data_IF_278560709426
#
_entry.id   IF_278560709426
#
_cell.length_a   1.000
_cell.length_b   1.000
_cell.length_c   1.000
_cell.angle_alpha   90.00
_cell.angle_beta   90.00
_cell.angle_gamma   90.00
#
_symmetry.space_group_name_H-M   'P 1'
#
loop_
_entity.id
_entity.type
_entity.pdbx_description
1 polymer ?
#
# COMPACT_ATOMS: atom_id res chain seq x y z
N UNK A 1 16.33 -17.29 12.54
CA UNK A 1 15.34 -16.77 12.77
C UNK A 1 14.06 -17.64 13.15
N UNK A 2 13.75 -17.23 14.47
CA UNK A 2 12.62 -17.70 15.04
C UNK A 2 11.70 -17.30 14.11
N UNK A 3 10.29 -18.60 13.97
CA UNK A 3 9.47 -17.80 13.84
C UNK A 3 8.39 -17.13 14.20
N UNK A 4 8.25 -15.35 14.03
CA UNK A 4 7.20 -14.70 14.48
C UNK A 4 5.85 -15.31 14.27
N UNK A 5 5.32 -16.11 14.84
CA UNK A 5 3.89 -17.04 14.83
C UNK A 5 3.31 -15.73 15.59
N UNK A 6 2.25 -14.91 14.49
CA UNK A 6 0.76 -14.20 14.96
C UNK A 6 -0.16 -15.23 15.71
N UNK A 7 -0.95 -14.97 16.65
CA UNK A 7 -1.88 -16.38 17.15
C UNK A 7 -3.54 -15.26 16.55
N UNK A 8 -3.95 -15.56 15.87
CA UNK A 8 -5.32 -15.48 15.52
C UNK A 8 -6.05 -16.58 15.22
N UNK A 9 -7.21 -16.56 14.94
CA UNK A 9 -7.85 -17.68 14.58
C UNK A 9 -7.26 -18.22 13.08
N UNK A 10 -6.71 -18.78 12.45
CA UNK A 10 -5.93 -19.01 11.26
C UNK A 10 -7.19 -19.41 10.35
N UNK A 11 -7.71 -20.53 11.12
CA UNK A 11 -9.14 -21.18 10.12
C UNK A 11 -9.90 -20.25 9.74
N UNK A 12 -10.19 -19.40 10.39
CA UNK A 12 -10.98 -17.98 9.97
C UNK A 12 -10.27 -17.19 9.09
N UNK A 13 -9.37 -16.68 9.59
CA UNK A 13 -8.52 -15.97 7.90
C UNK A 13 -8.26 -16.72 6.92
N UNK A 14 -8.20 -17.63 7.21
CA UNK A 14 -7.83 -18.84 5.63
C UNK A 14 -9.15 -18.44 5.02
N UNK A 15 -10.30 -19.32 5.65
CA UNK A 15 -11.64 -19.74 4.59
C UNK A 15 -12.30 -18.34 4.69
N UNK A 16 -12.27 -17.13 5.28
CA UNK A 16 -12.40 -15.72 4.85
C UNK A 16 -11.58 -15.44 3.24
N UNK A 17 -10.47 -15.56 3.35
CA UNK A 17 -9.57 -15.27 1.88
C UNK A 17 -9.49 -16.33 1.33
N UNK A 18 -10.92 -17.52 0.94
CA UNK A 18 -10.69 -18.92 0.22
C UNK A 18 -9.68 -19.05 0.34
N UNK A 19 -8.42 -19.46 0.79
CA UNK A 19 -7.38 -19.78 0.75
C UNK A 19 -6.83 -19.45 0.12
N UNK A 20 -6.52 -18.04 -0.54
CA UNK A 20 -6.16 -17.05 -1.64
C UNK A 20 -5.13 -16.59 -1.02
N UNK A 21 -4.01 -16.16 -1.40
CA UNK A 21 -3.06 -15.32 -1.26
C UNK A 21 -3.79 -14.10 -1.90
N UNK A 22 -3.86 -13.29 -0.84
CA UNK A 22 -4.39 -11.70 -0.99
C UNK A 22 -3.07 -10.59 -1.51
N UNK A 23 -2.27 -10.88 -1.81
CA UNK A 23 -1.26 -9.95 -2.75
C UNK A 23 -1.15 -10.62 -4.47
N UNK A 24 -1.29 -11.63 -4.72
CA UNK A 24 -0.84 -12.23 -5.91
C UNK A 24 -1.95 -12.81 -6.45
N UNK A 25 -3.34 -13.46 -5.35
CA UNK A 25 -4.43 -14.50 -6.20
C UNK A 25 -3.90 -16.03 -6.17
N UNK A 26 -2.21 -16.15 -5.60
CA UNK A 26 -2.14 -17.80 -5.62
C UNK A 26 -3.00 -18.66 -5.01
N UNK A 27 -3.52 -19.69 -5.37
CA UNK A 27 -4.75 -20.67 -4.19
C UNK A 27 -3.68 -21.91 -3.70
N UNK A 28 -4.20 -22.14 -2.79
CA UNK A 28 -3.58 -23.33 -1.90
C UNK A 28 -4.04 -24.63 -2.25
N UNK A 29 -3.34 -24.85 -4.16
CA UNK A 29 -4.25 -25.97 -4.75
C UNK A 29 -3.98 -27.16 -4.33
N UNK A 30 -2.66 -27.64 -4.02
CA UNK A 30 -2.43 -29.03 -3.90
C UNK A 30 -1.60 -29.20 -2.36
N UNK A 31 -1.29 -30.58 -2.01
CA UNK A 31 -0.64 -30.85 -1.38
C UNK A 31 0.55 -30.93 -1.44
N UNK A 32 1.08 -30.34 -1.78
CA UNK A 32 3.13 -29.38 -1.78
C UNK A 32 2.31 -28.19 -2.70
N UNK A 33 1.45 -27.47 -1.99
CA UNK A 33 0.97 -25.86 -2.59
C UNK A 33 2.08 -24.75 -1.83
N UNK A 34 2.21 -23.69 -2.30
CA UNK A 34 3.18 -22.42 -1.61
C UNK A 34 2.29 -22.29 -0.40
N UNK A 35 3.18 -22.64 0.89
CA UNK A 35 2.52 -22.65 1.92
C UNK A 35 1.76 -21.45 2.77
N UNK A 36 0.55 -21.15 2.94
CA UNK A 36 0.16 -19.99 3.06
C UNK A 36 0.54 -19.48 4.45
N UNK A 37 0.67 -18.62 4.72
CA UNK A 37 0.82 -17.98 6.34
C UNK A 37 -0.26 -16.35 6.42
N UNK A 38 -0.35 -16.47 7.51
CA UNK A 38 -0.82 -15.10 7.63
C UNK A 38 0.10 -13.77 8.01
N UNK A 39 -0.24 -12.60 7.61
CA UNK A 39 0.52 -11.74 7.82
C UNK A 39 -0.39 -10.19 8.31
N UNK A 40 0.44 -9.99 9.41
CA UNK A 40 -0.18 -8.53 9.99
C UNK A 40 -0.31 -7.48 9.22
N UNK A 41 -1.29 -6.70 8.85
CA UNK A 41 -1.40 -5.28 8.49
C UNK A 41 -1.60 -4.30 9.27
N UNK A 42 -0.74 -3.35 8.36
CA UNK A 42 -1.07 -2.05 9.71
C UNK A 42 -0.14 -1.80 11.11
N UNK A 43 -0.55 -1.21 11.76
CA UNK A 43 0.18 -1.12 13.14
C UNK A 43 0.22 -1.73 14.06
N UNK A 44 -0.04 -3.17 14.29
CA UNK A 44 -0.58 -4.04 15.16
C UNK A 44 0.66 -4.73 15.69
N UNK A 45 0.82 -4.98 17.06
CA UNK A 45 1.72 -5.63 17.49
C UNK A 45 2.73 -6.98 16.95
N UNK A 46 4.32 -6.53 16.74
CA UNK A 46 4.50 -7.92 15.59
C UNK A 46 4.75 -8.82 16.92
N UNK A 47 4.49 -9.12 17.94
CA UNK A 47 4.03 -10.54 18.94
C UNK A 47 2.29 -10.47 19.64
N UNK A 48 2.24 -11.40 20.17
CA UNK A 48 1.26 -11.44 20.59
C UNK A 48 -0.47 -11.93 19.77
N UNK A 49 -1.46 -11.66 20.76
CA UNK A 49 -2.73 -12.39 19.83
C UNK A 49 -3.22 -11.36 19.09
N UNK A 50 -3.35 -11.34 17.34
CA UNK A 50 -4.15 -10.42 16.87
C UNK A 50 -4.91 -10.74 16.25
N UNK A 51 -6.07 -9.62 16.38
CA UNK A 51 -7.42 -9.98 15.80
C UNK A 51 -7.18 -10.28 14.06
N UNK A 52 -8.39 -10.83 13.87
CA UNK A 52 -8.63 -11.51 12.37
C UNK A 52 -8.41 -10.51 11.11
N UNK A 53 -9.19 -9.24 12.12
CA UNK A 53 -9.62 -8.22 11.24
C UNK A 53 -7.69 -7.11 10.77
N UNK A 54 -6.81 -7.69 11.24
CA UNK A 54 -5.92 -6.78 10.97
C UNK A 54 -4.85 -8.17 10.39
N UNK A 55 -5.63 -9.89 10.01
CA UNK A 55 -4.60 -10.21 9.57
C UNK A 55 -5.08 -10.58 7.55
N UNK A 56 -4.26 -10.89 6.69
CA UNK A 56 -4.50 -11.33 5.52
C UNK A 56 -3.77 -12.51 5.49
N UNK A 57 -4.07 -13.62 4.35
CA UNK A 57 -3.38 -14.80 3.78
C UNK A 57 -2.58 -14.24 3.17
N UNK A 58 -1.13 -14.45 3.11
CA UNK A 58 -0.28 -14.32 1.84
C UNK A 58 0.41 -15.93 1.52
N UNK A 59 0.78 -16.29 0.49
CA UNK A 59 1.84 -17.44 0.35
C UNK A 59 3.34 -17.48 0.44
N UNK A 60 4.13 -18.42 1.08
CA UNK A 60 5.60 -18.37 1.25
C UNK A 60 6.30 -17.23 0.65
N UNK A 61 5.91 -16.85 -0.54
CA UNK A 61 7.35 -16.03 -1.40
C UNK A 61 6.61 -14.68 -1.12
N UNK A 62 5.22 -13.76 -1.16
CA UNK A 62 4.44 -12.67 -0.68
C UNK A 62 4.92 -12.60 0.43
N UNK A 63 4.93 -12.85 1.71
CA UNK A 63 5.63 -12.75 3.05
C UNK A 63 6.81 -12.67 2.99
N UNK A 64 7.81 -13.76 2.25
CA UNK A 64 8.96 -13.50 2.56
C UNK A 64 9.77 -12.39 1.82
N UNK A 65 8.45 -11.84 0.80
CA UNK A 65 8.90 -10.33 -0.06
C UNK A 65 8.85 -9.25 0.99
N UNK A 66 7.21 -9.13 1.86
CA UNK A 66 6.26 -8.17 2.74
C UNK A 66 7.68 -7.91 3.79
N UNK A 67 8.34 -9.49 4.13
CA UNK A 67 9.15 -9.17 5.72
C UNK A 67 10.77 -8.73 5.05
N UNK A 68 10.95 -8.74 4.32
CA UNK A 68 12.51 -8.35 4.00
C UNK A 68 12.87 -7.08 4.59
N UNK A 69 13.58 -7.04 5.51
CA UNK A 69 14.61 -5.77 6.45
C UNK A 69 15.51 -5.35 5.63
N UNK A 70 15.51 -3.64 5.39
CA UNK A 70 16.28 -3.26 3.99
C UNK A 70 17.67 -3.75 4.16
N UNK A 71 18.23 -4.08 2.87
CA UNK A 71 19.89 -4.31 2.72
C UNK A 71 20.54 -3.49 2.39
N UNK A 72 20.75 -2.64 2.75
CA UNK A 72 21.92 -1.36 2.02
C UNK A 72 22.77 -2.15 0.84
N UNK A 73 22.40 -3.34 0.52
CA UNK A 73 23.44 -3.84 -0.03
C UNK A 73 23.11 -3.36 -1.67
N UNK A 74 24.52 -2.64 -2.24
CA UNK A 74 23.77 -2.06 -3.68
C UNK A 74 23.96 -2.98 -4.65
N UNK A 75 23.25 -3.11 -5.67
CA UNK A 75 22.46 -4.28 -6.38
C UNK A 75 22.85 -3.67 -8.34
N UNK A 76 23.77 -3.84 -8.73
CA UNK A 76 23.96 -4.33 -10.03
C UNK A 76 22.76 -5.10 -10.98
N UNK A 77 22.35 -4.27 -11.91
CA UNK A 77 21.18 -4.69 -12.42
C UNK A 77 21.72 -4.07 -14.03
N UNK A 78 21.28 -5.48 -15.06
CA UNK A 78 21.36 -5.12 -16.30
C UNK A 78 19.89 -4.18 -16.78
N UNK A 79 20.59 -3.35 -17.96
CA UNK A 79 19.22 -2.44 -18.33
C UNK A 79 17.91 -3.43 -18.60
N UNK A 80 17.33 -4.59 -18.73
CA UNK A 80 16.72 -5.06 -18.94
C UNK A 80 16.15 -5.32 -17.71
N UNK A 81 16.38 -5.76 -16.47
CA UNK A 81 15.92 -5.81 -15.33
C UNK A 81 15.70 -4.27 -14.81
N UNK A 82 16.46 -3.77 -15.01
CA UNK A 82 16.20 -2.53 -14.08
C UNK A 82 15.16 -1.98 -14.52
N UNK A 83 14.69 -1.79 -16.23
CA UNK A 83 13.35 -1.58 -16.83
C UNK A 83 12.04 -2.17 -16.32
N UNK A 84 12.76 -3.91 -16.00
CA UNK A 84 11.14 -4.98 -15.69
C UNK A 84 11.31 -4.18 -13.76
N UNK A 85 12.11 -3.82 -13.03
CA UNK A 85 12.06 -3.15 -11.75
C UNK A 85 11.14 -2.09 -11.71
N UNK A 86 11.41 -0.88 -12.30
CA UNK A 86 10.78 -0.32 -12.79
C UNK A 86 9.08 -0.16 -12.94
N UNK A 87 9.40 -0.95 -14.17
CA UNK A 87 7.55 -1.06 -14.66
C UNK A 87 6.81 -1.96 -13.42
N UNK A 88 7.70 -2.95 -12.55
CA UNK A 88 6.61 -3.49 -11.84
C UNK A 88 6.49 -3.13 -10.24
N UNK A 89 7.51 -1.70 -10.14
CA UNK A 89 7.51 -0.57 -9.19
C UNK A 89 6.04 0.36 -9.40
N UNK A 90 6.24 1.38 -10.82
CA UNK A 90 5.20 1.68 -11.34
C UNK A 90 3.51 1.05 -11.22
N UNK A 91 3.62 -0.34 -11.70
CA UNK A 91 2.43 -0.98 -11.55
C UNK A 91 2.26 -0.89 -10.54
N UNK A 92 2.71 -1.73 -9.32
CA UNK A 92 2.53 -2.01 -8.12
C UNK A 92 1.56 -0.51 -7.34
N UNK A 93 2.25 1.12 -7.44
CA UNK A 93 2.10 1.83 -7.16
C UNK A 93 0.53 2.56 -7.73
N UNK A 94 0.36 2.05 -8.80
CA UNK A 94 -0.91 2.06 -9.64
C UNK A 94 -1.96 1.61 -8.94
N UNK A 95 -1.49 0.46 -8.42
CA UNK A 95 -2.52 -0.52 -7.27
C UNK A 95 -2.76 -0.09 -6.33
N UNK A 96 -1.64 0.44 -5.95
CA UNK A 96 -1.98 1.11 -4.19
C UNK A 96 -2.46 2.17 -4.66
N UNK A 97 -2.38 3.10 -5.31
CA UNK A 97 -3.03 4.47 -5.28
C UNK A 97 -4.84 4.26 -5.75
N UNK A 98 -5.02 3.13 -6.41
CA UNK A 98 -6.76 2.48 -6.70
C UNK A 98 -7.01 2.02 -5.74
N UNK A 99 -6.19 1.37 -4.64
CA UNK A 99 -6.97 0.92 -3.39
C UNK A 99 -6.98 1.44 -2.76
N UNK A 100 -6.30 3.16 -2.42
CA UNK A 100 -6.44 3.42 -1.44
C UNK A 100 -7.65 4.99 -1.51
N UNK A 101 -7.43 5.32 -3.05
CA UNK A 101 -9.09 6.41 -3.61
C UNK A 101 -10.08 5.00 -3.48
N UNK A 102 -10.36 3.82 -3.86
CA UNK A 102 -11.45 2.95 -3.03
C UNK A 102 -11.61 2.89 -1.73
N UNK A 103 -10.58 3.20 -0.99
CA UNK A 103 -10.86 3.12 0.72
C UNK A 103 -11.12 4.07 1.34
N UNK A 104 -10.73 5.19 0.90
CA UNK A 104 -11.27 6.53 1.23
C UNK A 104 -12.56 7.06 0.58
N UNK A 105 -12.97 6.55 -1.04
CA UNK A 105 -14.18 6.65 -1.06
C UNK A 105 -15.90 6.11 -0.10
N UNK A 106 -15.36 4.81 0.45
CA UNK A 106 -15.65 4.24 0.89
C UNK A 106 -16.03 4.50 2.62
N UNK A 107 -14.59 4.82 3.01
CA UNK A 107 -14.77 5.68 4.72
C UNK A 107 -15.25 7.34 4.31
N UNK A 108 -15.58 7.91 3.68
CA UNK A 108 -16.34 9.31 3.47
C UNK A 108 -17.68 9.18 3.58
N UNK A 109 -18.24 7.44 2.86
CA UNK A 109 -19.55 7.18 2.75
C UNK A 109 -20.22 6.85 3.98
N UNK A 110 -19.22 5.95 4.59
CA UNK A 110 -19.71 5.65 6.22
C UNK A 110 -20.67 6.35 7.21
N UNK A 111 -20.29 7.70 7.18
CA UNK A 111 -21.26 8.53 7.81
C UNK A 111 -23.02 8.62 7.70
N UNK A 112 -23.22 8.48 6.43
CA UNK A 112 -24.61 8.01 5.64
C UNK A 112 -24.91 6.73 5.45
N UNK A 113 -23.81 5.70 5.44
CA UNK A 113 -24.50 4.53 5.66
C UNK A 113 -24.73 3.47 7.09
N UNK A 114 -24.03 4.01 8.26
CA UNK A 114 -24.07 3.56 9.07
C UNK A 114 -25.49 3.76 9.91
N UNK A 115 -26.41 3.34 10.09
CA UNK A 115 -27.48 3.64 10.80
C UNK A 115 -27.45 3.76 12.17
N UNK A 116 -28.03 4.45 13.33
CA UNK A 116 -27.72 4.54 14.60
C UNK A 116 -28.30 2.99 15.14
N UNK A 117 -28.93 2.09 14.67
CA UNK A 117 -29.67 0.76 14.49
C UNK A 117 -28.26 -0.39 14.26
N UNK A 118 -27.29 -1.06 15.77
CA UNK A 118 -26.50 -1.68 15.03
C UNK A 118 -26.36 -3.14 14.60
N UNK A 119 -27.92 -3.81 14.35
CA UNK A 119 -27.93 -5.17 14.12
C UNK A 119 -28.66 -5.06 12.85
N UNK A 120 -28.82 -4.00 11.84
CA UNK A 120 -29.23 -4.09 10.19
C UNK A 120 -28.61 -4.54 9.85
N UNK A 121 -29.02 -5.85 8.61
CA UNK A 121 -28.10 -6.07 8.17
C UNK A 121 -27.03 -5.38 7.39
N UNK A 122 -27.49 -4.23 6.30
CA UNK A 122 -27.37 -3.35 6.35
C UNK A 122 -25.59 -2.78 6.68
N UNK A 123 -25.99 -2.66 8.20
CA UNK A 123 -24.71 -2.20 8.32
C UNK A 123 -23.09 -3.18 8.75
N UNK A 124 -23.70 -4.56 8.88
CA UNK A 124 -22.90 -5.47 8.84
C UNK A 124 -21.96 -5.84 7.54
N UNK A 125 -22.68 -5.82 6.43
CA UNK A 125 -22.70 -5.48 5.23
C UNK A 125 -21.61 -4.11 4.91
N UNK A 126 -21.63 -3.01 4.90
CA UNK A 126 -20.74 -1.73 5.33
C UNK A 126 -19.59 -2.15 6.00
N UNK A 127 -19.55 -2.67 6.92
CA UNK A 127 -18.74 -3.06 8.05
C UNK A 127 -18.00 -3.54 7.74
N UNK A 128 -18.07 -4.71 6.95
CA UNK A 128 -17.79 -5.96 6.48
C UNK A 128 -16.69 -5.38 5.47
N UNK A 129 -16.78 -4.72 4.51
CA UNK A 129 -16.78 -4.29 2.70
C UNK A 129 -15.46 -3.06 3.70
N UNK A 130 -15.78 -2.18 5.07
CA UNK A 130 -14.63 -1.59 4.81
C UNK A 130 -13.57 -1.92 5.76
N UNK A 131 -13.67 -3.11 6.79
CA UNK A 131 -12.49 -3.50 7.08
C UNK A 131 -11.95 -4.06 5.70
N UNK A 132 -12.77 -4.84 4.60
CA UNK A 132 -11.87 -5.82 3.43
C UNK A 132 -11.32 -4.55 3.05
N UNK A 133 -11.80 -3.52 2.69
CA UNK A 133 -10.88 -2.37 1.97
C UNK A 133 -9.56 -1.58 2.55
N UNK A 134 -10.31 -1.83 4.19
CA UNK A 134 -8.62 -1.41 4.86
C UNK A 134 -7.42 -2.78 4.50
N UNK A 135 -7.56 -3.81 4.77
CA UNK A 135 -7.23 -4.68 5.20
C UNK A 135 -6.07 -4.28 3.38
N UNK A 136 -7.17 -4.66 2.61
CA UNK A 136 -6.45 -4.40 1.37
C UNK A 136 -5.49 -3.38 0.58
N UNK A 137 -5.76 -2.03 1.15
CA UNK A 137 -5.16 -0.91 1.20
C UNK A 137 -3.84 -0.97 1.97
N UNK A 138 -4.01 -1.51 3.04
CA UNK A 138 -2.89 -1.38 4.15
C UNK A 138 -1.81 -2.82 3.54
N UNK A 139 -2.09 -3.76 2.97
CA UNK A 139 -1.59 -4.80 2.00
C UNK A 139 -0.85 -4.36 1.19
N UNK A 140 -1.45 -3.37 0.24
CA UNK A 140 -0.67 -2.51 -0.93
C UNK A 140 0.44 -2.01 -0.39
N UNK A 141 0.27 -1.14 0.55
CA UNK A 141 0.86 0.09 0.86
C UNK A 141 1.81 -1.13 1.43
N UNK A 142 2.15 -1.76 2.02
CA UNK A 142 3.63 -2.99 2.51
C UNK A 142 4.01 -3.31 1.72
N UNK A 143 3.44 -3.38 0.68
CA UNK A 143 4.42 -4.18 -0.90
C UNK A 143 5.34 -3.42 -1.25
N UNK A 144 5.37 -2.43 -0.97
CA UNK A 144 6.20 -1.00 -2.07
C UNK A 144 7.68 -0.47 -1.29
N UNK A 145 7.67 -0.34 -0.27
CA UNK A 145 9.32 -0.14 0.37
C UNK A 145 10.14 -1.00 0.34
N UNK A 146 9.64 -2.69 0.21
CA UNK A 146 11.24 -3.72 -0.20
C UNK A 146 11.41 -3.68 -1.48
N UNK A 147 9.96 -2.89 -3.19
CA UNK A 147 10.72 -2.11 -4.55
C UNK A 147 11.61 -0.87 -4.59
N UNK A 148 11.05 0.05 -3.65
CA UNK A 148 11.41 1.39 -3.40
C UNK A 148 13.47 0.93 -2.83
N UNK A 149 13.35 0.38 -2.17
CA UNK A 149 14.78 -0.14 -1.22
C UNK A 149 15.28 -0.79 -2.75
N UNK A 150 14.80 -1.81 -3.22
CA UNK A 150 15.50 -2.00 -4.51
C UNK A 150 16.03 -1.63 -5.59
N UNK A 151 15.48 -0.40 -6.07
CA UNK A 151 15.29 0.64 -6.68
C UNK A 151 16.44 1.42 -6.14
N UNK A 152 16.55 2.09 -4.99
CA UNK A 152 17.27 3.37 -4.31
C UNK A 152 18.88 2.65 -4.45
N UNK A 153 18.95 1.44 -4.25
CA UNK A 153 19.98 0.44 -4.23
C UNK A 153 20.41 0.05 -5.83
N UNK A 154 20.24 0.54 -6.73
CA UNK A 154 20.74 0.01 -8.11
C UNK A 154 22.10 0.98 -8.48
N UNK A 155 23.21 0.20 -8.62
CA UNK A 155 23.81 1.29 -9.19
C UNK A 155 23.81 1.47 -10.94
N UNK A 156 24.68 2.69 -11.47
CA UNK A 156 24.04 2.93 -12.87
C UNK A 156 25.29 2.99 -13.02
N UNK A 157 26.40 3.22 -12.60
CA UNK A 157 27.73 3.46 -13.60
C UNK A 157 28.07 2.59 -14.29
N UNK A 158 27.80 1.61 -14.09
CA UNK A 158 28.15 0.62 -15.39
C UNK A 158 27.03 0.64 -17.05
N UNK A 159 25.93 0.80 -16.37
CA UNK A 159 25.16 1.22 -17.63
C UNK A 159 25.08 2.63 -18.48
N UNK A 160 26.23 3.48 -17.76
CA UNK A 160 26.28 5.23 -17.96
C UNK A 160 27.27 5.18 -19.43
N UNK A 161 27.79 4.24 -19.55
CA UNK A 161 28.86 4.17 -20.90
C UNK A 161 28.51 4.79 -22.31
N UNK A 162 26.75 4.59 -22.22
CA UNK A 162 26.10 5.06 -23.14
C UNK A 162 25.07 5.92 -23.41
N UNK A 163 25.16 6.72 -22.21
CA UNK A 163 24.29 7.96 -21.95
C UNK A 163 25.06 9.17 -21.12
N UNK A 164 24.64 10.40 -21.87
CA UNK A 164 24.95 11.53 -21.20
C UNK A 164 25.41 11.67 -19.91
N UNK A 165 26.40 12.14 -19.45
CA UNK A 165 26.77 12.73 -18.09
C UNK A 165 25.76 12.78 -16.91
N UNK A 166 25.32 10.83 -16.39
CA UNK A 166 24.63 10.82 -15.40
C UNK A 166 23.30 11.03 -15.38
N UNK A 167 22.71 11.03 -16.62
CA UNK A 167 21.18 11.64 -16.92
C UNK A 167 20.75 10.48 -16.68
N UNK A 168 20.39 8.88 -16.68
CA UNK A 168 19.86 7.85 -15.88
C UNK A 168 20.26 7.98 -14.52
N UNK A 169 20.98 8.14 -13.99
CA UNK A 169 21.10 8.09 -12.41
C UNK A 169 19.90 9.30 -12.01
N UNK A 170 20.31 10.43 -12.62
CA UNK A 170 19.52 11.39 -12.21
C UNK A 170 17.81 11.33 -12.62
N UNK A 171 17.69 10.70 -13.48
CA UNK A 171 16.10 10.06 -13.41
C UNK A 171 15.58 9.50 -12.53
N UNK A 172 16.73 8.01 -12.18
CA UNK A 172 15.97 7.13 -11.40
C UNK A 172 16.00 7.57 -9.95
N UNK A 173 16.92 9.03 -9.58
CA UNK A 173 16.66 9.50 -8.27
C UNK A 173 15.33 10.17 -8.14
N UNK A 174 15.35 11.09 -9.87
CA UNK A 174 13.49 11.56 -9.73
C UNK A 174 12.77 10.58 -9.07
N UNK A 175 12.35 9.13 -10.02
CA UNK A 175 11.70 8.11 -9.63
C UNK A 175 11.21 8.07 -8.46
N UNK A 176 12.38 7.93 -7.92
CA UNK A 176 12.52 7.17 -6.28
C UNK A 176 12.12 7.78 -5.81
N UNK A 177 12.78 9.43 -5.65
CA UNK A 177 11.64 10.54 -4.48
C UNK A 177 10.54 11.02 -5.06
N UNK A 178 9.69 10.71 -6.21
CA UNK A 178 8.58 10.77 -7.08
C UNK A 178 7.93 9.55 -6.07
N UNK A 179 8.61 8.48 -5.81
CA UNK A 179 7.47 6.92 -5.34
C UNK A 179 7.46 6.62 -4.46
N UNK A 180 8.49 7.70 -3.60
CA UNK A 180 8.41 8.21 -1.53
C UNK A 180 7.36 8.77 -1.70
N UNK A 181 8.00 9.95 -2.03
CA UNK A 181 6.39 11.11 -2.03
C UNK A 181 4.94 10.03 -2.14
N UNK A 182 5.03 9.62 -3.46
CA UNK A 182 3.48 9.18 -3.15
C UNK A 182 3.40 7.90 -2.20
N UNK A 183 4.09 6.94 -1.54
CA UNK A 183 3.98 5.80 -0.33
C UNK A 183 3.56 7.45 1.02
N UNK A 184 4.64 8.40 1.11
CA UNK A 184 4.19 9.10 2.13
C UNK A 184 2.33 9.60 1.87
N UNK A 185 1.93 10.27 1.20
CA UNK A 185 0.78 10.34 0.64
C UNK A 185 -0.52 9.30 0.80
N UNK A 186 0.15 8.12 0.56
CA UNK A 186 -0.92 7.11 0.71
C UNK A 186 -0.84 6.68 1.46
N UNK A 187 0.16 7.31 2.60
CA UNK A 187 -0.04 6.57 3.86
C UNK A 187 -1.30 7.52 4.44
N UNK A 188 -0.59 8.96 4.13
CA UNK A 188 -1.62 9.91 5.07
C UNK A 188 -2.96 9.72 4.59
N UNK A 189 -3.51 9.65 3.14
CA UNK A 189 -4.52 9.72 2.88
C UNK A 189 -5.69 8.14 4.20
N UNK A 190 -5.02 6.87 4.04
CA UNK A 190 -5.76 6.15 4.63
C UNK A 190 -5.40 6.40 6.06
N UNK A 191 -4.86 7.69 6.94
CA UNK A 191 -5.03 7.49 8.22
C UNK A 191 -5.99 8.80 8.22
N UNK A 192 -6.35 9.78 7.04
CA UNK A 192 -7.41 10.67 7.05
C UNK A 192 -8.67 9.48 6.96
N UNK A 193 -8.62 8.68 6.12
CA UNK A 193 -9.95 7.62 5.82
C UNK A 193 -10.16 7.02 7.28
N UNK A 194 -9.44 6.45 7.75
CA UNK A 194 -8.87 5.85 9.20
C UNK A 194 -10.12 7.06 10.51
N UNK A 195 -9.34 8.17 9.86
CA UNK A 195 -10.10 9.17 11.11
C UNK A 195 -11.50 9.46 11.21
N UNK A 196 -12.40 9.29 10.13
CA UNK A 196 -13.51 9.06 9.42
C UNK A 196 -13.92 8.32 10.25
N UNK A 197 -14.08 6.62 10.57
CA UNK A 197 -14.40 5.90 11.35
C UNK A 197 -14.03 6.00 13.00
N UNK A 198 -12.76 6.66 13.65
CA UNK A 198 -12.83 7.14 14.56
C UNK A 198 -13.77 8.24 15.01
N UNK A 199 -14.26 9.24 14.23
CA UNK A 199 -14.85 10.10 13.82
C UNK A 199 -16.17 10.01 14.39
N UNK A 200 -16.72 8.42 13.99
CA UNK A 200 -17.75 7.63 14.43
C UNK A 200 -18.00 7.14 15.62
N UNK A 201 -16.98 7.18 16.41
CA UNK A 201 -16.66 6.58 17.81
C UNK A 201 -16.59 4.97 17.58
N UNK A 202 -16.54 4.74 16.12
CA UNK A 202 -15.77 3.09 15.52
C UNK A 202 -14.40 3.15 15.51
N UNK A 203 -13.88 1.53 16.01
CA UNK A 203 -12.40 1.48 15.47
C UNK A 203 -11.88 1.23 14.18
N UNK A 204 -11.17 2.12 13.87
CA UNK A 204 -10.51 2.20 12.45
C UNK A 204 -9.90 0.84 11.88
N UNK A 205 -9.97 -0.42 12.85
CA UNK A 205 -9.22 -1.38 11.95
C UNK A 205 -10.71 -2.51 12.13
N UNK A 206 -11.33 -2.78 13.32
CA UNK A 206 -12.39 -4.08 13.35
C UNK A 206 -14.00 -3.09 12.93
N UNK A 207 -14.12 -1.78 12.93
CA UNK A 207 -15.40 -0.39 13.09
C UNK A 207 -16.17 -1.17 14.04
N UNK A 208 -16.12 -1.95 14.98
CA UNK A 208 -16.68 -2.10 16.28
C UNK A 208 -17.13 -0.82 17.05
N UNK A 209 -17.92 -0.38 17.58
CA UNK A 209 -18.22 0.75 18.72
C UNK A 209 -16.97 0.98 19.88
N UNK A 210 -16.40 1.89 19.83
CA UNK A 210 -15.46 2.15 20.75
C UNK A 210 -16.20 2.80 22.17
N UNK A 211 -16.06 2.35 23.61
CA UNK A 211 -16.54 2.62 24.73
C UNK A 211 -15.46 3.61 25.29
N UNK A 212 -15.25 5.04 24.61
CA UNK A 212 -13.83 5.98 24.75
C UNK A 212 -14.13 6.08 26.46
N UNK A 213 -15.27 6.30 27.29
CA UNK A 213 -15.50 6.60 28.80
C UNK A 213 -15.01 5.10 29.60
N UNK A 214 -15.11 4.15 28.94
CA UNK A 214 -14.68 2.89 30.01
C UNK A 214 -13.17 1.99 29.79
N UNK A 215 -12.31 3.00 28.53
CA UNK A 215 -10.98 2.54 28.33
C UNK A 215 -9.75 3.14 28.09
N UNK A 216 -8.96 3.09 29.83
CA UNK A 216 -8.19 3.68 30.48
C UNK A 216 -6.93 3.57 29.40
N UNK A 217 -6.89 2.49 28.39
CA UNK A 217 -5.81 2.28 27.51
C UNK A 217 -5.75 3.28 26.23
N UNK A 218 -6.92 3.53 25.85
CA UNK A 218 -7.08 4.64 24.47
C UNK A 218 -7.02 2.91 23.47
N UNK A 219 -7.52 2.12 23.15
CA UNK A 219 -6.94 0.99 22.66
C UNK A 219 -8.75 -0.01 22.36
N UNK A 220 -8.56 -0.24 21.15
CA UNK A 220 -9.87 -0.90 20.97
C UNK A 220 -10.05 -2.45 21.84
N UNK A 221 -10.86 -2.68 22.18
CA UNK A 221 -11.13 -3.86 23.09
C UNK A 221 -10.94 -5.01 22.15
N UNK A 222 -11.53 -5.35 20.99
CA UNK A 222 -11.57 -6.24 20.07
C UNK A 222 -10.53 -6.24 19.44
N UNK A 223 -9.95 -5.66 18.87
CA UNK A 223 -8.49 -5.50 17.81
C UNK A 223 -7.41 -5.20 18.34
N UNK A 224 -7.02 -4.39 19.74
CA UNK A 224 -6.66 -3.72 20.10
C UNK A 224 -5.26 -2.82 19.88
N UNK A 225 -6.04 -2.32 18.94
CA UNK A 225 -5.22 -1.39 17.65
C UNK A 225 -5.67 0.00 18.68
N UNK A 226 -4.51 0.74 18.81
CA UNK A 226 -4.63 1.92 19.50
C UNK A 226 -5.62 3.00 18.91
N UNK A 227 -6.72 3.86 19.36
CA UNK A 227 -7.75 5.03 18.90
C UNK A 227 -6.97 5.72 18.03
N UNK A 228 -7.68 6.22 17.19
CA UNK A 228 -7.07 7.76 16.43
C UNK A 228 -7.32 8.36 16.83
N UNK A 229 -6.61 9.54 17.10
CA UNK A 229 -6.83 10.85 17.54
C UNK A 229 -7.61 11.91 16.20
N UNK A 230 -8.69 11.88 16.81
CA UNK A 230 -9.41 13.10 15.83
C UNK A 230 -9.86 14.16 16.62
N UNK A 231 -9.31 14.53 17.40
CA UNK A 231 -9.16 16.05 18.06
C UNK A 231 -8.67 17.41 17.09
N UNK A 232 -7.88 16.77 16.28
CA UNK A 232 -7.64 17.97 15.11
C UNK A 232 -9.02 18.68 13.93
N UNK A 233 -10.05 17.28 13.96
CA UNK A 233 -10.97 17.61 13.74
C UNK A 233 -12.34 18.13 14.23
N UNK A 234 -12.30 18.58 15.51
CA UNK A 234 -13.20 18.68 16.72
C UNK A 234 -13.60 20.24 16.54
N UNK A 235 -14.76 20.84 16.31
CA UNK A 235 -15.10 22.25 16.23
C UNK A 235 -14.07 23.06 17.21
N UNK A 236 -13.37 24.11 17.38
CA UNK A 236 -13.26 24.90 18.19
C UNK A 236 -13.70 26.51 18.38
N UNK A 237 -15.32 26.34 18.05
CA UNK A 237 -16.31 27.34 18.08
C UNK A 237 -16.17 28.02 19.09
N UNK A 238 -15.75 29.25 19.70
CA UNK A 238 -16.06 30.13 20.79
C UNK A 238 -17.26 31.23 20.66
N UNK A 239 -18.18 30.34 20.58
CA UNK A 239 -19.52 31.04 21.35
C UNK A 239 -20.70 30.03 21.33
N UNK A 240 -20.78 28.85 21.96
CA UNK A 240 -21.87 28.39 22.19
C UNK A 240 -21.69 27.45 22.61
N UNK A 241 -22.52 26.67 23.82
CA UNK A 241 -22.03 25.95 25.02
C UNK A 241 -22.10 24.46 24.84
N UNK A 242 -22.60 24.00 23.68
CA UNK A 242 -23.04 22.53 22.81
C UNK A 242 -22.43 22.52 21.82
N UNK A 243 -21.71 22.88 21.06
CA UNK A 243 -20.94 22.16 19.78
C UNK A 243 -19.67 22.94 20.04
N UNK A 244 -18.98 22.60 20.81
CA UNK A 244 -17.28 22.45 21.25
C UNK A 244 -16.90 20.87 20.64
N UNK A 245 -17.69 19.98 20.87
CA UNK A 245 -16.53 18.58 20.60
C UNK A 245 -17.71 18.10 19.27
N UNK A 246 -18.15 18.61 18.35
CA UNK A 246 -18.52 18.23 17.41
C UNK A 246 -18.00 18.37 16.14
N UNK A 247 -17.66 16.75 15.30
CA UNK A 247 -16.44 16.65 14.55
C UNK A 247 -17.17 17.14 12.85
N UNK A 248 -15.58 18.29 12.99
CA UNK A 248 -16.25 18.72 11.25
C UNK A 248 -15.72 17.65 10.31
N UNK A 249 -16.42 16.79 9.82
CA UNK A 249 -16.29 16.03 8.63
C UNK A 249 -16.16 16.31 7.62
N UNK A 250 -16.61 17.60 7.22
CA UNK A 250 -16.61 18.72 6.24
C UNK A 250 -15.01 19.11 5.86
N UNK A 251 -14.12 19.42 6.95
CA UNK A 251 -12.64 19.34 6.66
C UNK A 251 -11.83 18.05 6.56
N UNK A 252 -12.08 17.29 6.98
CA UNK A 252 -11.79 15.70 6.75
C UNK A 252 -11.69 15.23 5.63
N UNK A 253 -12.75 15.93 4.93
CA UNK A 253 -13.66 15.41 3.29
C UNK A 253 -12.68 16.28 2.84
N UNK A 254 -12.12 17.84 3.11
CA UNK A 254 -11.60 18.73 2.40
C UNK A 254 -10.15 18.41 2.34
N UNK A 255 -9.29 18.04 3.79
CA UNK A 255 -8.15 17.09 3.28
C UNK A 255 -7.97 16.03 2.68
N UNK A 256 -8.63 14.99 2.76
CA UNK A 256 -8.63 13.72 2.32
C UNK A 256 -8.78 13.83 0.37
N UNK A 257 -9.63 14.99 0.17
CA UNK A 257 -9.42 15.20 -1.04
C UNK A 257 -8.41 16.12 -1.94
N UNK A 258 -8.00 16.94 -0.70
CA UNK A 258 -6.75 17.91 -1.31
C UNK A 258 -5.68 16.71 -1.41
N UNK A 259 -5.24 15.74 0.00
CA UNK A 259 -4.27 14.67 -0.68
C UNK A 259 -4.58 13.51 -1.80
N UNK A 260 -5.57 13.52 -1.77
CA UNK A 260 -5.75 12.44 -3.08
C UNK A 260 -5.38 13.49 -4.24
N UNK A 261 -5.89 14.94 -3.95
CA UNK A 261 -5.04 15.51 -5.58
C UNK A 261 -3.28 15.36 -5.49
N UNK A 262 -3.08 15.10 -4.34
CA UNK A 262 -1.02 15.70 -4.13
C UNK A 262 -1.15 14.00 -4.79
N UNK A 263 -1.64 13.08 -5.00
CA UNK A 263 -1.49 11.99 -4.80
C UNK A 263 -1.25 11.26 -6.21
N UNK A 264 -2.11 11.77 -7.02
CA UNK A 264 -2.85 12.16 -8.37
C UNK A 264 -1.60 13.06 -9.35
N UNK A 265 -1.17 13.99 -8.83
CA UNK A 265 -0.27 14.84 -9.51
C UNK A 265 1.06 14.01 -8.95
N UNK A 266 1.48 13.56 -8.18
CA UNK A 266 2.79 13.11 -7.62
C UNK A 266 2.75 11.08 -8.13
N UNK A 267 1.37 10.86 -9.03
CA UNK A 267 1.73 9.56 -9.92
C UNK A 267 1.67 10.12 -11.09
N UNK A 268 1.37 11.11 -11.75
CA UNK A 268 1.78 11.78 -13.31
C UNK A 268 3.07 11.88 -13.30
N UNK A 269 4.07 12.17 -12.43
CA UNK A 269 4.83 12.67 -11.96
C UNK A 269 6.28 11.15 -11.90
N UNK A 270 5.68 10.29 -11.03
CA UNK A 270 6.03 8.70 -11.45
C UNK A 270 5.98 8.24 -12.59
N UNK A 271 4.89 8.37 -13.29
CA UNK A 271 4.46 7.85 -14.63
C UNK A 271 5.62 8.27 -15.87
N UNK A 272 6.04 9.53 -15.61
CA UNK A 272 6.45 10.72 -16.30
C UNK A 272 8.63 10.20 -16.55
N UNK A 273 8.60 10.00 -14.75
CA UNK A 273 10.10 9.71 -14.16
C UNK A 273 9.85 7.93 -14.92
N UNK A 274 9.25 7.12 -15.26
CA UNK A 274 9.48 5.69 -15.15
C UNK A 274 9.77 5.78 -17.11
N UNK A 275 8.66 6.62 -17.73
CA UNK A 275 9.03 7.07 -18.80
C UNK A 275 10.13 6.93 -19.24
N UNK A 276 10.67 8.12 -18.42
CA UNK A 276 11.89 8.78 -19.00
C UNK A 276 13.24 8.06 -18.93
N UNK A 277 13.45 7.03 -17.71
CA UNK A 277 14.12 6.16 -17.58
C UNK A 277 14.26 4.72 -18.84
N UNK A 278 12.59 4.65 -19.04
CA UNK A 278 12.56 4.41 -20.08
C UNK A 278 13.27 3.93 -21.53
N UNK A 279 13.15 5.38 -21.85
CA UNK A 279 13.48 6.29 -22.87
C UNK A 279 15.43 6.05 -22.87
N UNK A 280 15.76 6.37 -21.66
CA UNK A 280 17.32 6.19 -21.54
C UNK A 280 17.42 4.73 -21.76
N UNK A 281 16.57 3.83 -21.48
CA UNK A 281 17.55 2.46 -21.26
C UNK A 281 17.21 1.65 -22.39
N UNK A 282 16.02 2.04 -23.37
CA UNK A 282 15.90 2.00 -24.68
C UNK A 282 17.13 2.60 -26.16
N UNK A 283 17.45 3.47 -25.38
CA UNK A 283 18.67 4.20 -26.56
C UNK A 283 20.09 3.24 -25.94
N UNK A 284 19.94 2.30 -25.64
CA UNK A 284 21.33 1.43 -25.09
C UNK A 284 21.45 -0.02 -25.38
N UNK A 285 20.34 -0.40 -26.29
CA UNK A 285 19.99 -1.48 -27.03
C UNK A 285 20.88 -1.48 -27.68
N UNK A 286 22.23 -2.14 -28.38
CA UNK A 286 22.60 -2.33 -29.14
C UNK A 286 21.31 -2.74 -30.35
N UNK A 287 21.29 -2.31 -31.80
CA UNK A 287 20.56 -3.21 -32.51
C UNK A 287 21.21 -4.11 -33.29
N UNK A 288 20.87 -5.55 -32.64
CA UNK A 288 21.98 -7.07 -33.18
C UNK A 288 21.27 -7.11 -34.20
N UNK A 289 20.66 -6.22 -35.27
CA UNK A 289 20.40 -6.75 -36.74
C UNK A 289 21.31 -6.10 -37.53
N UNK A 290 22.92 -6.39 -37.33
CA UNK A 290 24.07 -6.29 -37.98
C UNK A 290 23.60 -7.97 -38.82
N UNK A 291 22.61 -7.66 -39.82
CA UNK A 291 22.90 -8.93 -40.70
C UNK A 291 23.98 -9.24 -41.35
N UNK A 292 23.99 -10.67 -41.89
CA UNK A 292 25.52 -10.56 -42.73
C UNK A 292 25.70 -10.03 -43.68
N UNK A 293 26.57 -9.45 -44.26
CA UNK A 293 26.83 -8.76 -45.57
C UNK A 293 26.95 -10.04 -46.62
N UNK A 294 26.04 -10.37 -46.95
CA UNK A 294 26.37 -11.32 -48.30
C UNK A 294 27.27 -10.89 -49.74
N UNK A 295 29.03 -11.23 -49.42
CA UNK A 295 29.58 -10.51 -50.08
C UNK A 295 29.43 -11.67 -51.49
N UNK A 296 29.44 -10.59 -52.37
CA UNK A 296 29.36 -10.98 -53.80
C UNK A 296 29.79 -12.51 -54.05
N UNK A 297 29.50 -13.10 -54.63
CA UNK A 297 30.30 -13.99 -55.92
C UNK A 297 29.11 -14.51 -57.09
N UNK A 298 29.67 -13.60 -57.60
CA UNK A 298 30.98 -13.97 -58.73
C UNK A 298 29.70 -13.84 -59.96
N UNK A 299 29.29 -13.76 -61.09
CA UNK A 299 28.94 -13.52 -62.04
C UNK A 299 30.65 -14.23 -63.25
N UNK A 300 30.38 -15.36 -64.07
CA UNK A 300 31.20 -15.70 -64.79
C UNK A 300 30.35 -17.38 -65.41
#
# INVERSE_FOLDING_TARGET
>A
MTSREWRGDRDAVFDRDDRTCRRCGTTDSDADGPGLRLYPVGDVPLEGTVHESALVTVCDACFASLGRTPTADSVRLEAAELFDLVREMTQRQGVTVSAAASFASLATSLPGEIDDDPETESNAETEAEYVQARREVLLAIDSVPSRLERLSAVETDHLEDATADGELAQALEALTDAAMGLQSELQELVALAESVAAGLDRCQGCLEPLDIDGNEDGRCPTCGLEHRDVDRWRGREADETDRRDELLFQRLYEEINATLQDASDTTEELTEGAAGVAELLGGTVPDSREGPDEDDTGRA
#
